data_IF_368237261240
#
_entry.id   IF_368237261240
#
_cell.length_a   1.000
_cell.length_b   1.000
_cell.length_c   1.000
_cell.angle_alpha   90.00
_cell.angle_beta   90.00
_cell.angle_gamma   90.00
#
_symmetry.space_group_name_H-M   'P 1'
#
loop_
_entity.id
_entity.type
_entity.pdbx_description
1 polymer ?
#
# COMPACT_ATOMS: atom_id res chain seq x y z
N UNK A 1 -0.67 -6.34 -33.27
CA UNK A 1 -1.76 -5.79 -32.10
C UNK A 1 -1.30 -5.84 -30.84
N UNK A 2 -1.57 -4.12 -30.69
CA UNK A 2 -0.90 -3.96 -29.46
C UNK A 2 -2.52 -4.12 -28.23
N UNK A 3 -1.60 -4.68 -27.14
CA UNK A 3 -2.34 -5.24 -25.97
C UNK A 3 -3.21 -4.03 -25.58
N UNK A 4 -4.22 -3.55 -25.48
CA UNK A 4 -4.73 -2.36 -24.78
C UNK A 4 -4.47 -2.34 -23.26
N UNK A 5 -3.81 -1.36 -23.09
CA UNK A 5 -3.07 -1.57 -21.68
C UNK A 5 -4.02 -0.29 -20.64
N UNK A 6 -5.20 -0.90 -19.38
CA UNK A 6 -5.77 -0.20 -18.59
C UNK A 6 -4.67 0.61 -18.29
N UNK A 7 -5.95 1.43 -17.72
CA UNK A 7 -5.16 2.66 -16.75
C UNK A 7 -5.98 2.72 -15.52
N UNK A 8 -5.55 2.75 -14.09
CA UNK A 8 -6.26 3.34 -12.95
C UNK A 8 -5.47 4.51 -12.08
N UNK A 9 -6.34 5.50 -12.05
CA UNK A 9 -5.84 6.87 -11.47
C UNK A 9 -5.39 6.45 -10.51
N UNK A 10 -4.66 7.00 -9.68
CA UNK A 10 -4.39 7.09 -8.26
C UNK A 10 -5.18 7.88 -7.91
N UNK A 11 -5.49 8.34 -6.40
CA UNK A 11 -6.15 9.00 -5.81
C UNK A 11 -5.35 10.31 -4.90
N UNK A 12 -5.61 11.13 -4.46
CA UNK A 12 -4.79 12.11 -3.28
C UNK A 12 -4.71 10.98 -1.96
N UNK A 13 -5.58 9.83 -1.96
CA UNK A 13 -5.08 9.47 -0.61
C UNK A 13 -3.65 8.09 -1.03
N UNK A 14 -3.57 7.84 -2.27
CA UNK A 14 -2.38 7.28 -2.72
C UNK A 14 -1.28 7.74 -3.05
N UNK A 15 -1.19 8.96 -3.09
CA UNK A 15 -0.20 9.90 -3.01
C UNK A 15 0.55 10.48 -1.37
N UNK A 16 -0.56 10.03 -0.52
CA UNK A 16 0.11 10.73 1.03
C UNK A 16 1.12 9.22 1.31
N UNK A 17 1.35 8.15 1.15
CA UNK A 17 2.20 7.55 1.46
C UNK A 17 3.56 7.46 0.22
N UNK A 18 5.29 7.95 1.01
CA UNK A 18 6.40 7.72 0.30
C UNK A 18 6.19 6.72 -0.99
N UNK A 19 6.54 7.24 -2.24
CA UNK A 19 6.81 6.26 -3.22
C UNK A 19 7.99 5.30 -2.87
N UNK A 20 7.81 4.51 -2.05
CA UNK A 20 8.49 3.14 -1.46
C UNK A 20 7.80 1.68 -1.96
N UNK A 21 8.28 0.62 -1.48
CA UNK A 21 8.27 -0.53 -1.38
C UNK A 21 7.61 -0.69 0.13
N UNK A 22 6.39 -1.59 0.22
CA UNK A 22 6.26 -1.74 2.05
C UNK A 22 6.15 -3.05 1.92
N UNK A 23 7.63 -3.43 2.42
CA UNK A 23 7.84 -5.12 2.46
C UNK A 23 7.31 -5.65 3.92
N UNK A 24 6.89 -7.14 3.61
CA UNK A 24 6.74 -8.29 4.04
C UNK A 24 7.69 -9.27 3.94
N UNK A 25 7.84 -10.21 5.65
CA UNK A 25 8.92 -10.99 5.41
C UNK A 25 8.21 -12.30 5.67
N UNK A 26 7.69 -13.67 4.97
CA UNK A 26 7.33 -14.74 5.25
C UNK A 26 8.46 -15.94 5.39
N UNK A 27 8.43 -16.18 6.59
CA UNK A 27 9.43 -17.66 6.86
C UNK A 27 8.61 -19.04 6.95
N UNK A 28 8.38 -19.78 5.68
CA UNK A 28 8.06 -20.67 5.25
C UNK A 28 9.08 -21.84 5.62
N UNK A 29 8.39 -22.89 6.78
CA UNK A 29 8.99 -24.03 6.31
C UNK A 29 9.28 -25.01 4.76
N UNK A 30 10.20 -25.59 4.79
CA UNK A 30 10.15 -26.85 3.67
C UNK A 30 9.89 -27.99 4.36
N UNK A 31 9.22 -29.04 3.69
CA UNK A 31 8.66 -30.32 4.14
C UNK A 31 10.27 -31.44 3.99
N UNK A 32 10.29 -32.06 4.43
CA UNK A 32 12.00 -33.11 4.53
C UNK A 32 12.08 -33.33 3.00
N UNK A 33 12.93 -32.91 2.04
CA UNK A 33 13.36 -33.81 0.90
C UNK A 33 12.68 -33.14 -0.40
N UNK A 34 11.83 -31.62 0.14
CA UNK A 34 11.57 -30.93 -1.01
C UNK A 34 12.80 -29.91 -1.57
N UNK A 35 13.15 -29.98 -2.86
CA UNK A 35 13.93 -29.21 -3.50
C UNK A 35 13.56 -28.01 -3.25
N UNK A 36 14.20 -27.03 -3.41
CA UNK A 36 14.57 -25.82 -3.60
C UNK A 36 13.69 -25.00 -4.73
N UNK A 37 14.21 -25.76 -5.96
CA UNK A 37 13.18 -25.28 -6.99
C UNK A 37 12.01 -25.96 -7.67
N UNK A 38 11.50 -26.88 -7.08
CA UNK A 38 10.25 -27.51 -6.48
C UNK A 38 9.26 -26.32 -5.74
N UNK A 39 9.78 -25.86 -4.84
CA UNK A 39 9.21 -24.79 -3.54
C UNK A 39 9.09 -23.53 -4.82
N UNK A 40 9.88 -23.10 -5.88
CA UNK A 40 9.97 -22.14 -6.00
C UNK A 40 8.87 -22.17 -7.35
N UNK A 41 8.76 -23.35 -7.97
CA UNK A 41 7.71 -23.49 -8.96
C UNK A 41 6.23 -23.34 -8.86
N UNK A 42 5.76 -24.04 -7.55
CA UNK A 42 4.52 -23.67 -6.76
C UNK A 42 4.41 -21.97 -7.01
N UNK A 43 5.59 -21.71 -5.98
CA UNK A 43 5.37 -20.18 -5.80
C UNK A 43 4.91 -19.37 -7.10
N UNK A 44 6.00 -19.60 -8.04
CA UNK A 44 5.99 -18.57 -9.45
C UNK A 44 4.51 -18.90 -10.26
N UNK A 45 4.07 -20.34 -10.04
CA UNK A 45 2.90 -20.43 -10.98
C UNK A 45 1.69 -20.12 -10.45
N UNK A 46 1.82 -19.87 -8.95
CA UNK A 46 0.32 -19.55 -7.97
C UNK A 46 0.57 -17.64 -8.28
N UNK A 47 1.61 -17.06 -8.39
CA UNK A 47 1.67 -15.85 -8.58
C UNK A 47 1.55 -15.51 -10.02
N UNK A 48 1.40 -16.41 -10.80
CA UNK A 48 1.11 -15.91 -12.47
C UNK A 48 -0.39 -16.16 -12.09
N UNK A 49 -0.90 -17.42 -11.57
CA UNK A 49 -2.57 -17.12 -11.14
C UNK A 49 -3.18 -16.01 -10.63
N UNK A 50 -2.62 -15.46 -9.72
CA UNK A 50 -2.80 -14.19 -8.99
C UNK A 50 -2.98 -13.03 -9.86
N UNK A 51 -1.63 -13.07 -11.20
CA UNK A 51 -1.84 -12.08 -12.05
C UNK A 51 -3.22 -12.04 -12.78
N UNK A 52 -3.54 -13.17 -13.35
CA UNK A 52 -4.64 -13.81 -14.09
C UNK A 52 -5.84 -12.99 -13.60
N UNK A 53 -6.05 -13.52 -12.62
CA UNK A 53 -7.12 -13.26 -11.38
C UNK A 53 -7.07 -11.65 -11.22
N UNK A 54 -6.24 -10.61 -10.81
CA UNK A 54 -5.77 -9.29 -10.76
C UNK A 54 -4.68 -9.10 -11.53
N UNK A 55 -4.92 -8.41 -12.15
CA UNK A 55 -4.21 -8.46 -13.60
C UNK A 55 -3.13 -7.00 -13.51
N UNK A 56 -4.18 -6.14 -12.20
CA UNK A 56 -3.63 -4.36 -11.52
C UNK A 56 -2.07 -4.65 -11.10
N UNK A 57 -1.79 -5.81 -9.96
CA UNK A 57 -0.94 -6.11 -9.58
C UNK A 57 0.37 -6.39 -10.34
N UNK A 58 0.05 -7.11 -11.71
CA UNK A 58 1.40 -7.07 -12.21
C UNK A 58 1.55 -5.85 -12.79
N UNK A 59 1.40 -5.02 -12.90
CA UNK A 59 0.82 -3.86 -13.49
C UNK A 59 2.23 -2.82 -12.69
N UNK A 60 2.25 -1.63 -13.77
CA UNK A 60 3.62 -0.54 -13.17
C UNK A 60 2.95 0.59 -12.70
N UNK A 61 3.80 1.66 -11.66
CA UNK A 61 2.72 3.05 -11.88
C UNK A 61 3.55 4.04 -12.31
N UNK A 62 2.96 5.09 -13.20
CA UNK A 62 3.88 6.16 -13.84
C UNK A 62 2.81 6.97 -13.84
N UNK A 63 3.75 8.36 -13.77
CA UNK A 63 2.98 9.47 -14.22
C UNK A 63 2.03 9.96 -15.25
N UNK A 64 1.21 9.94 -15.10
CA UNK A 64 -0.02 10.53 -15.72
C UNK A 64 0.45 11.38 -16.67
N UNK A 65 -0.06 11.36 -17.71
CA UNK A 65 0.69 12.06 -19.04
C UNK A 65 -0.08 13.28 -19.13
N UNK A 66 0.53 14.23 -19.26
CA UNK A 66 0.00 15.82 -19.41
C UNK A 66 -1.17 15.51 -20.34
N UNK A 67 -1.32 14.82 -21.20
CA UNK A 67 -2.46 14.82 -22.16
C UNK A 67 -3.80 14.11 -21.90
N UNK A 68 -3.79 13.19 -21.13
CA UNK A 68 -5.06 12.41 -20.27
C UNK A 68 -5.87 13.43 -19.88
N UNK A 69 -7.03 13.00 -19.61
CA UNK A 69 -8.09 13.35 -19.03
C UNK A 69 -8.18 13.60 -17.41
N UNK A 70 -8.37 14.61 -17.00
CA UNK A 70 -8.36 14.98 -15.89
C UNK A 70 -7.00 14.66 -15.37
N UNK A 71 -6.01 15.17 -15.83
CA UNK A 71 -4.53 15.41 -16.02
C UNK A 71 -4.46 16.87 -14.64
N UNK A 72 -3.26 16.48 -13.44
CA UNK A 72 -2.83 17.10 -12.76
C UNK A 72 -1.53 16.89 -12.16
N UNK A 73 -0.78 18.25 -12.12
CA UNK A 73 0.86 18.80 -12.06
C UNK A 73 1.04 17.25 -10.38
N UNK A 74 2.16 16.03 -10.96
CA UNK A 74 2.39 14.86 -9.96
C UNK A 74 1.42 13.94 -10.30
N UNK A 75 0.05 13.85 -10.81
CA UNK A 75 -0.72 13.13 -10.86
C UNK A 75 0.04 11.22 -11.34
N UNK A 76 -0.40 10.09 -10.75
CA UNK A 76 0.52 8.88 -11.40
C UNK A 76 -1.27 8.10 -11.40
N UNK A 77 -0.56 6.68 -12.42
CA UNK A 77 -1.27 5.86 -12.31
C UNK A 77 -0.41 4.58 -12.78
N UNK A 78 -1.35 3.58 -12.42
CA UNK A 78 -0.96 2.16 -12.97
C UNK A 78 -1.47 1.85 -14.33
N UNK A 79 -0.52 1.48 -14.45
CA UNK A 79 -0.82 1.13 -16.17
C UNK A 79 -0.33 -0.56 -15.89
N UNK A 80 -1.48 -1.44 -16.55
CA UNK A 80 -1.29 -2.61 -16.67
C UNK A 80 -2.23 -3.72 -17.92
N UNK A 81 -1.80 -4.35 -18.50
CA UNK A 81 -2.34 -5.39 -19.35
C UNK A 81 -3.56 -6.47 -18.60
N UNK A 82 -4.13 -7.62 -19.45
CA UNK A 82 -4.36 -8.69 -19.11
C UNK A 82 -3.21 -9.46 -18.79
N UNK A 83 -3.13 -10.66 -18.50
CA UNK A 83 -2.21 -11.60 -18.10
C UNK A 83 -2.92 -12.92 -18.75
N UNK A 84 -2.01 -13.18 -19.24
CA UNK A 84 -2.36 -14.67 -20.19
C UNK A 84 -2.44 -15.93 -19.22
N UNK A 85 -3.51 -16.90 -19.02
CA UNK A 85 -3.18 -17.79 -17.94
C UNK A 85 -2.19 -18.84 -18.93
N UNK A 86 -2.14 -18.95 -20.29
CA UNK A 86 -1.09 -19.52 -20.68
C UNK A 86 0.48 -18.89 -21.45
N UNK A 87 0.32 -17.41 -20.82
CA UNK A 87 1.85 -16.99 -21.05
C UNK A 87 2.99 -17.16 -19.85
N UNK A 88 3.91 -16.30 -20.35
CA UNK A 88 5.11 -16.94 -19.71
C UNK A 88 4.66 -16.41 -17.85
N UNK A 89 5.30 -17.15 -17.07
CA UNK A 89 5.07 -16.64 -16.10
C UNK A 89 6.08 -14.98 -15.37
N UNK A 90 5.38 -14.42 -14.38
CA UNK A 90 5.84 -13.26 -14.03
C UNK A 90 7.35 -12.89 -13.24
N UNK A 91 8.15 -12.47 -14.16
CA UNK A 91 9.74 -11.86 -14.15
C UNK A 91 9.72 -11.64 -12.10
N UNK A 92 8.55 -10.95 -11.71
CA UNK A 92 8.74 -10.19 -10.62
C UNK A 92 9.12 -11.41 -9.49
N UNK A 93 8.62 -12.42 -9.66
CA UNK A 93 9.67 -13.46 -8.23
C UNK A 93 10.77 -13.91 -8.79
N UNK A 94 11.58 -13.73 -8.15
CA UNK A 94 13.40 -14.34 -8.46
C UNK A 94 13.08 -15.27 -7.12
N UNK A 95 14.18 -16.18 -7.86
CA UNK A 95 14.65 -17.39 -6.97
C UNK A 95 16.04 -17.24 -6.20
N UNK A 96 16.59 -17.34 -4.91
CA UNK A 96 17.50 -16.74 -4.58
C UNK A 96 17.66 -17.76 -3.54
N UNK A 97 19.28 -18.29 -3.34
CA UNK A 97 19.81 -19.62 -2.66
C UNK A 97 20.82 -18.41 -1.54
N UNK A 98 20.80 -18.21 -0.20
CA UNK A 98 21.26 -17.37 -0.15
C UNK A 98 22.28 -18.38 0.82
N UNK A 99 23.19 -17.49 0.52
CA UNK A 99 24.45 -17.90 1.40
C UNK A 99 24.68 -17.87 2.70
N UNK A 100 24.06 -18.41 3.43
CA UNK A 100 23.85 -18.79 4.52
C UNK A 100 24.28 -20.05 5.36
N UNK A 101 24.96 -20.24 6.33
CA UNK A 101 24.94 -21.55 7.44
C UNK A 101 23.86 -21.38 8.56
N UNK A 102 22.46 -20.03 8.69
CA UNK A 102 21.44 -20.18 9.87
C UNK A 102 20.18 -21.18 8.18
N UNK A 103 19.92 -21.84 9.36
CA UNK A 103 18.74 -22.72 9.23
C UNK A 103 17.35 -22.58 9.85
N UNK A 104 16.56 -22.85 8.79
CA UNK A 104 14.76 -22.47 9.15
C UNK A 104 14.68 -22.60 10.84
N UNK A 105 15.05 -23.65 11.26
CA UNK A 105 15.04 -24.29 12.76
C UNK A 105 15.91 -23.51 13.67
N UNK A 106 17.15 -23.21 13.04
CA UNK A 106 18.13 -21.97 14.02
C UNK A 106 16.99 -20.56 14.38
N UNK A 107 16.71 -20.38 13.13
CA UNK A 107 15.78 -18.88 13.05
C UNK A 107 14.64 -19.58 13.91
N UNK A 108 14.05 -20.11 13.65
CA UNK A 108 12.97 -20.64 14.95
C UNK A 108 12.92 -20.52 16.38
N UNK A 109 14.58 -21.28 16.68
CA UNK A 109 15.10 -21.15 17.59
C UNK A 109 15.02 -19.89 18.51
N UNK A 110 15.71 -19.06 17.65
CA UNK A 110 15.65 -17.69 17.71
C UNK A 110 14.92 -16.52 17.77
N UNK A 111 13.54 -17.10 17.87
CA UNK A 111 12.29 -16.04 17.56
C UNK A 111 12.17 -15.49 16.18
N UNK A 112 13.09 -15.51 15.15
CA UNK A 112 13.02 -15.16 13.72
C UNK A 112 13.88 -13.75 14.03
N UNK A 113 14.83 -13.77 14.32
CA UNK A 113 15.31 -12.11 14.39
C UNK A 113 15.02 -11.35 12.93
N UNK A 114 15.34 -10.05 13.42
CA UNK A 114 14.92 -8.84 11.90
C UNK A 114 15.90 -8.61 11.60
N UNK A 115 17.28 -9.31 11.89
CA UNK A 115 18.37 -8.75 11.67
C UNK A 115 19.36 -9.49 11.24
N UNK A 116 19.36 -10.44 11.36
CA UNK A 116 20.30 -11.71 10.58
C UNK A 116 20.35 -12.02 8.99
N UNK A 117 19.98 -11.28 8.02
CA UNK A 117 19.93 -10.77 6.71
C UNK A 117 19.81 -9.34 6.39
N UNK A 118 20.93 -9.01 5.64
CA UNK A 118 20.52 -7.96 4.94
C UNK A 118 19.20 -7.64 4.17
N UNK A 119 18.64 -6.20 4.23
CA UNK A 119 17.47 -6.16 3.44
C UNK A 119 17.59 -6.30 2.21
N UNK A 120 18.80 -5.58 1.54
CA UNK A 120 19.35 -5.75 0.27
C UNK A 120 19.98 -7.43 -0.33
N UNK A 121 20.08 -8.54 0.55
CA UNK A 121 19.76 -10.03 0.13
C UNK A 121 18.43 -10.76 0.15
N UNK A 122 17.27 -9.66 0.47
CA UNK A 122 16.49 -10.91 0.93
C UNK A 122 15.10 -9.95 -0.39
N UNK A 123 15.74 -8.82 -0.84
CA UNK A 123 14.70 -8.51 -2.55
C UNK A 123 15.74 -7.75 -3.45
N UNK A 124 15.25 -8.42 -4.44
CA UNK A 124 16.29 -7.67 -5.57
C UNK A 124 15.53 -5.98 -6.21
N UNK A 125 14.69 -5.30 -5.85
CA UNK A 125 14.17 -4.13 -5.97
C UNK A 125 14.50 -2.99 -4.52
N UNK A 126 14.94 -2.41 -4.97
CA UNK A 126 15.14 -0.94 -4.02
C UNK A 126 14.09 -0.41 -3.22
N UNK A 127 14.54 -0.39 -2.08
CA UNK A 127 13.45 0.44 -1.26
C UNK A 127 12.81 1.38 -1.26
N UNK A 128 13.44 2.36 -2.27
CA UNK A 128 12.70 4.02 -3.32
C UNK A 128 13.12 3.77 -4.24
N UNK A 129 12.40 3.31 -5.46
CA UNK A 129 12.73 2.79 -6.75
C UNK A 129 12.67 4.50 -7.15
N UNK A 130 12.78 4.57 -7.86
CA UNK A 130 12.57 5.91 -9.60
C UNK A 130 11.29 5.71 -9.83
N UNK A 131 10.23 7.16 -9.67
CA UNK A 131 9.15 6.75 -10.41
C UNK A 131 8.68 6.91 -11.68
N UNK A 132 10.42 7.40 -12.31
CA UNK A 132 10.29 7.50 -13.94
C UNK A 132 10.47 6.80 -14.64
N UNK A 133 10.70 5.06 -13.92
CA UNK A 133 11.34 3.97 -14.44
C UNK A 133 9.91 3.42 -14.36
N UNK A 134 9.20 3.64 -14.04
CA UNK A 134 7.70 2.64 -13.71
C UNK A 134 7.82 1.64 -13.05
N UNK A 135 8.22 1.88 -11.60
CA UNK A 135 8.12 0.70 -10.07
C UNK A 135 7.01 -0.39 -10.65
N UNK A 136 7.52 -1.89 -10.47
CA UNK A 136 6.44 -2.57 -10.50
C UNK A 136 5.69 -2.34 -9.47
N UNK A 137 4.16 -2.67 -9.33
CA UNK A 137 2.79 -2.68 -8.58
C UNK A 137 3.52 -3.88 -7.24
N UNK A 138 3.86 -4.75 -7.86
CA UNK A 138 3.97 -5.80 -6.75
C UNK A 138 5.88 -6.83 -7.04
N UNK A 139 6.48 -7.07 -6.27
CA UNK A 139 7.81 -7.32 -6.56
C UNK A 139 7.81 -8.80 -5.56
N UNK A 140 8.62 -9.45 -5.79
CA UNK A 140 9.05 -10.82 -4.55
C UNK A 140 10.53 -11.43 -4.80
N UNK A 141 10.73 -11.91 -3.99
CA UNK A 141 12.02 -13.15 -4.27
C UNK A 141 11.47 -14.19 -2.85
N UNK A 142 11.64 -15.31 -3.22
CA UNK A 142 11.92 -16.64 -2.29
C UNK A 142 13.72 -17.29 -2.40
N UNK A 143 13.85 -16.90 -0.64
CA UNK A 143 15.37 -16.95 -0.47
C UNK A 143 15.30 -18.17 0.33
N UNK A 144 15.95 -19.04 -0.11
CA UNK A 144 16.10 -20.56 0.00
C UNK A 144 17.31 -20.21 1.39
N UNK A 145 17.09 -21.19 2.36
CA UNK A 145 18.05 -21.77 3.46
C UNK A 145 17.51 -23.15 3.61
N UNK A 146 18.92 -23.42 4.49
CA UNK A 146 18.60 -25.19 4.45
C UNK A 146 17.28 -25.32 5.32
N UNK A 147 16.15 -25.78 5.13
CA UNK A 147 14.73 -26.45 5.73
C UNK A 147 13.86 -25.54 5.49
N UNK A 148 14.01 -23.89 4.96
CA UNK A 148 12.86 -23.29 4.73
C UNK A 148 13.18 -22.28 3.24
N UNK A 149 11.91 -21.31 3.45
CA UNK A 149 12.01 -20.32 2.41
C UNK A 149 11.75 -18.88 3.43
N UNK A 150 12.81 -17.89 2.63
CA UNK A 150 12.21 -16.48 3.37
C UNK A 150 11.59 -15.99 2.21
N UNK A 151 10.25 -15.45 2.23
CA UNK A 151 9.66 -15.23 0.93
C UNK A 151 9.80 -14.02 1.31
N UNK A 152 10.40 -12.65 0.68
CA UNK A 152 10.26 -11.48 0.65
C UNK A 152 9.34 -11.05 -0.30
N UNK A 153 8.40 -9.90 -0.24
CA UNK A 153 7.19 -9.87 -1.06
C UNK A 153 6.97 -7.80 -0.86
N UNK A 154 6.94 -7.13 -1.62
CA UNK A 154 6.60 -5.59 -1.73
C UNK A 154 5.78 -5.17 -2.61
N UNK A 155 4.81 -4.24 -1.84
CA UNK A 155 4.12 -3.36 -3.07
C UNK A 155 4.24 -2.15 -2.72
N UNK A 156 4.25 -1.91 -4.22
CA UNK A 156 4.68 -0.23 -4.26
C UNK A 156 3.74 0.26 -3.39
N UNK A 157 4.01 1.62 -2.16
CA UNK A 157 2.83 1.90 -1.70
C UNK A 157 1.94 2.78 -2.05
N UNK A 158 2.12 3.58 -3.39
CA UNK A 158 0.74 4.27 -3.71
C UNK A 158 0.06 3.05 -4.45
N UNK A 159 0.32 2.30 -4.80
CA UNK A 159 -0.55 1.30 -5.06
C UNK A 159 -1.33 0.73 -4.97
N UNK A 160 -1.07 0.84 -3.26
CA UNK A 160 -1.82 -0.05 -2.11
C UNK A 160 -1.69 0.17 -0.87
N UNK A 161 -2.67 0.26 0.50
CA UNK A 161 -1.92 -0.24 1.32
C UNK A 161 -1.48 -1.56 1.88
N UNK A 162 -1.70 -1.79 3.17
CA UNK A 162 -1.36 -3.03 3.74
C UNK A 162 -2.63 -3.64 4.06
N UNK A 163 -3.92 -3.25 4.09
CA UNK A 163 -5.07 -4.17 3.46
C UNK A 163 -4.83 -4.71 2.20
N UNK A 164 -4.71 -3.81 1.41
CA UNK A 164 -4.46 -4.36 -0.43
C UNK A 164 -3.45 -5.33 -0.37
N UNK A 165 -1.97 -5.20 0.24
CA UNK A 165 -0.77 -6.49 -0.05
C UNK A 165 -1.40 -7.54 0.74
N UNK A 166 -1.87 -7.51 2.05
CA UNK A 166 -2.60 -8.57 2.57
C UNK A 166 -3.49 -9.84 1.79
N UNK A 167 -4.34 -8.83 1.25
CA UNK A 167 -5.19 -9.74 0.03
C UNK A 167 -4.39 -9.91 -1.22
N UNK A 168 -4.21 -9.31 -1.50
CA UNK A 168 -2.41 -9.95 -2.62
C UNK A 168 -1.79 -11.19 -1.74
N UNK A 169 -1.24 -11.19 -0.92
CA UNK A 169 -0.56 -12.24 -0.23
C UNK A 169 -1.74 -13.64 -0.08
N UNK A 170 -2.74 -13.11 0.75
CA UNK A 170 -3.76 -14.30 0.88
C UNK A 170 -4.19 -15.08 -0.66
N UNK A 171 -4.90 -14.33 -1.75
CA UNK A 171 -5.27 -14.71 -3.30
C UNK A 171 -3.74 -15.36 -3.58
N UNK A 172 -2.99 -15.06 -3.75
CA UNK A 172 -1.37 -15.76 -3.38
C UNK A 172 -1.31 -16.92 -2.95
N UNK A 173 -1.15 -17.01 -1.77
CA UNK A 173 -1.22 -18.43 -0.42
C UNK A 173 -2.44 -19.22 -1.17
N UNK A 174 -3.99 -18.69 -1.29
CA UNK A 174 -4.70 -19.59 -2.15
C UNK A 174 -4.46 -20.59 -3.47
N UNK A 175 -3.67 -19.82 -4.43
CA UNK A 175 -3.23 -20.49 -5.16
C UNK A 175 -2.51 -21.28 -4.88
N UNK A 176 -1.13 -21.31 -4.16
CA UNK A 176 -0.63 -22.27 -3.66
C UNK A 176 -1.03 -23.05 -3.27
N UNK A 177 -2.27 -23.23 -2.34
CA UNK A 177 -3.01 -24.83 -1.67
C UNK A 177 -3.58 -25.34 -2.91
N UNK A 178 -4.02 -24.31 -4.25
CA UNK A 178 -4.95 -25.09 -5.08
C UNK A 178 -3.90 -26.12 -6.32
N UNK A 179 -2.43 -25.44 -5.93
CA UNK A 179 -1.87 -26.40 -6.82
C UNK A 179 -0.99 -27.45 -6.28
N UNK A 180 -1.45 -27.50 -5.18
CA UNK A 180 -0.88 -28.81 -4.11
C UNK A 180 -1.79 -29.61 -3.73
N UNK A 181 -3.18 -29.37 -4.26
CA UNK A 181 -4.29 -30.47 -3.78
C UNK A 181 -4.04 -31.66 -5.24
N UNK A 182 -3.86 -32.45 -5.04
CA UNK A 182 -4.00 -33.68 -5.73
C UNK A 182 -5.41 -33.76 -5.99
N UNK A 183 -6.22 -33.96 -7.13
CA UNK A 183 -7.36 -34.55 -7.34
C UNK A 183 -8.79 -33.85 -7.73
N UNK A 184 -8.41 -32.44 -7.93
CA UNK A 184 -10.29 -32.12 -8.37
C UNK A 184 -10.83 -31.58 -7.15
N UNK A 185 -10.21 -31.24 -6.01
CA UNK A 185 -11.07 -30.92 -4.92
C UNK A 185 -10.89 -29.84 -4.20
N UNK A 186 -9.96 -28.63 -4.89
CA UNK A 186 -9.99 -27.44 -4.73
C UNK A 186 -11.11 -26.86 -5.15
N UNK A 187 -11.80 -25.54 -4.21
CA UNK A 187 -12.69 -25.12 -4.06
C UNK A 187 -11.97 -23.72 -5.15
N UNK A 188 -12.94 -23.31 -5.95
CA UNK A 188 -12.56 -22.45 -6.89
C UNK A 188 -11.39 -21.08 -6.31
N UNK A 189 -10.17 -20.04 -6.82
CA UNK A 189 -9.61 -19.41 -5.67
C UNK A 189 -10.63 -18.50 -6.07
N UNK A 190 -11.16 -17.55 -5.20
CA UNK A 190 -11.55 -16.18 -5.42
C UNK A 190 -11.44 -14.76 -5.08
N UNK A 191 -11.01 -14.33 -5.79
CA UNK A 191 -10.47 -12.96 -5.82
C UNK A 191 -11.23 -11.56 -4.69
N UNK A 192 -10.68 -11.17 -4.12
CA UNK A 192 -11.42 -9.73 -3.49
C UNK A 192 -12.60 -9.34 -4.27
N UNK A 193 -13.60 -9.16 -3.71
CA UNK A 193 -14.99 -8.52 -4.61
C UNK A 193 -14.39 -7.22 -5.44
N UNK A 194 -14.84 -6.58 -6.45
CA UNK A 194 -14.53 -5.52 -7.20
C UNK A 194 -14.01 -4.33 -6.53
N UNK A 195 -15.45 -3.86 -5.46
CA UNK A 195 -15.63 -3.11 -4.56
C UNK A 195 -13.82 -3.01 -3.53
N UNK A 196 -12.99 -4.14 -3.73
CA UNK A 196 -12.04 -3.70 -2.85
C UNK A 196 -11.00 -3.45 -3.25
N UNK A 197 -11.56 -3.35 -4.78
CA UNK A 197 -10.10 -2.15 -5.80
C UNK A 197 -10.53 -0.79 -5.83
N UNK A 198 -12.25 -0.24 -5.29
CA UNK A 198 -12.72 0.80 -6.15
C UNK A 198 -11.96 1.80 -5.36
N UNK A 199 -11.01 2.84 -6.01
CA UNK A 199 -10.76 4.13 -5.36
C UNK A 199 -11.66 4.95 -5.03
N UNK A 200 -12.71 4.77 -6.05
CA UNK A 200 -14.01 6.16 -5.86
C UNK A 200 -14.82 6.14 -4.78
N UNK A 201 -14.51 5.18 -3.54
CA UNK A 201 -15.62 5.06 -2.81
C UNK A 201 -15.35 6.02 -1.64
N UNK A 202 -14.53 6.59 -1.71
CA UNK A 202 -14.27 7.94 -0.83
C UNK A 202 -14.75 9.14 -1.21
N UNK A 203 -14.37 9.04 -2.54
CA UNK A 203 -15.00 10.48 -3.32
C UNK A 203 -16.67 10.18 -3.19
N UNK A 204 -16.94 8.91 -3.63
CA UNK A 204 -18.72 9.25 -3.71
C UNK A 204 -19.17 9.12 -2.01
N UNK A 205 -18.59 8.94 -1.16
CA UNK A 205 -18.89 9.06 0.16
C UNK A 205 -19.13 10.57 0.55
N UNK A 206 -17.80 11.14 0.01
CA UNK A 206 -17.40 12.71 0.17
C UNK A 206 -18.74 13.25 -0.43
N UNK A 207 -19.04 13.03 -1.66
CA UNK A 207 -19.65 13.44 -2.56
C UNK A 207 -21.54 13.77 -2.12
N UNK A 208 -21.51 12.29 -1.52
CA UNK A 208 -22.93 12.03 -1.19
C UNK A 208 -23.43 12.83 0.11
N UNK A 209 -22.12 13.04 1.22
CA UNK A 209 -22.03 13.87 2.11
C UNK A 209 -22.17 15.25 1.84
N UNK A 210 -22.03 15.55 1.08
CA UNK A 210 -22.47 17.06 0.78
C UNK A 210 -23.79 17.10 0.00
N UNK A 211 -24.40 15.93 -0.08
CA UNK A 211 -25.48 16.19 -1.14
C UNK A 211 -26.34 15.85 0.16
N UNK A 212 -25.73 15.35 1.62
CA UNK A 212 -26.88 15.51 2.93
C UNK A 212 -26.76 16.98 3.81
N UNK A 213 -25.50 17.71 3.57
CA UNK A 213 -25.46 18.96 4.27
C UNK A 213 -25.92 19.66 3.45
N UNK A 214 -26.49 20.09 2.25
CA UNK A 214 -27.35 20.63 1.15
C UNK A 214 -28.61 20.22 1.41
N UNK A 215 -29.31 19.39 1.68
CA UNK A 215 -30.71 18.81 1.95
C UNK A 215 -31.13 19.19 3.85
N UNK A 216 -29.88 18.89 4.44
CA UNK A 216 -29.73 20.22 5.94
C UNK A 216 -29.93 21.50 5.84
N UNK A 217 -29.20 22.11 5.33
CA UNK A 217 -29.19 23.50 4.67
C UNK A 217 -30.13 23.81 4.03
N UNK A 218 -31.41 22.87 2.86
CA UNK A 218 -32.70 23.34 2.76
C UNK A 218 -33.95 23.11 3.71
N UNK A 219 -33.58 21.97 4.42
CA UNK A 219 -34.66 22.02 5.55
C UNK A 219 -34.58 23.39 6.58
N UNK A 220 -33.27 23.50 7.30
CA UNK A 220 -33.14 24.70 7.99
C UNK A 220 -33.90 26.11 7.65
N UNK A 221 -33.40 26.01 5.92
CA UNK A 221 -34.86 27.03 5.70
C UNK A 221 -35.81 26.92 5.16
N UNK A 222 -36.35 25.57 5.14
CA UNK A 222 -37.68 25.93 4.57
C UNK A 222 -38.32 25.51 6.52
N UNK A 223 -37.81 25.87 7.18
CA UNK A 223 -38.02 25.69 8.46
C UNK A 223 -37.92 26.93 9.34
N UNK A 224 -36.73 27.73 8.66
CA UNK A 224 -37.02 29.30 8.90
C UNK A 224 -37.92 30.21 9.32
N UNK A 225 -38.72 29.78 9.44
CA UNK A 225 -40.19 30.73 9.66
C UNK A 225 -40.82 30.12 11.22
N UNK A 226 -39.99 29.49 11.85
CA UNK A 226 -40.53 29.21 13.33
C UNK A 226 -39.09 28.81 13.63
N UNK A 227 -38.60 29.78 15.08
CA UNK A 227 -38.28 29.44 16.26
C UNK A 227 -36.42 29.96 16.19
N UNK A 228 -36.63 30.82 16.56
CA UNK A 228 -35.28 31.62 17.51
C UNK A 228 -34.69 30.71 18.03
N UNK A 229 -33.29 30.29 18.21
CA UNK A 229 -32.86 29.64 19.33
C UNK A 229 -30.67 30.26 19.10
N UNK A 230 -30.65 31.29 19.93
CA UNK A 230 -29.37 31.74 20.12
C UNK A 230 -29.18 31.02 21.41
N UNK A 231 -28.07 30.84 21.37
CA UNK A 231 -26.74 30.16 22.38
C UNK A 231 -26.81 31.00 23.61
N UNK A 232 -27.71 30.53 24.65
CA UNK A 232 -27.38 31.36 26.36
C UNK A 232 -26.18 30.82 26.34
N UNK A 233 -25.50 31.09 26.38
CA UNK A 233 -23.68 31.24 27.16
C UNK A 233 -24.04 31.85 28.63
N UNK A 234 -24.48 31.04 29.47
CA UNK A 234 -24.32 31.25 31.05
C UNK A 234 -22.98 31.45 31.23
N UNK A 235 -22.63 32.72 31.79
CA UNK A 235 -22.16 33.62 32.78
C UNK A 235 -20.64 32.62 33.33
N UNK A 236 -19.62 33.77 32.88
CA UNK A 236 -18.48 34.26 34.12
C UNK A 236 -17.56 34.74 33.64
N UNK A 237 -18.07 36.44 34.31
CA UNK A 237 -17.74 37.48 33.62
C UNK A 237 -16.38 37.49 33.77
N UNK A 238 -14.83 37.50 33.06
CA UNK A 238 -14.03 38.75 32.84
C UNK A 238 -13.98 39.72 32.05
N UNK A 239 -13.76 40.77 32.20
CA UNK A 239 -13.63 42.37 31.34
C UNK A 239 -12.83 42.36 30.40
N UNK A 240 -13.08 42.99 29.14
CA UNK A 240 -12.23 42.86 28.08
C UNK A 240 -11.59 44.31 27.95
N UNK A 241 -10.46 44.53 28.63
CA UNK A 241 -9.35 45.32 28.33
C UNK A 241 -7.88 45.02 29.01
N UNK A 242 -8.14 43.44 28.94
CA UNK A 242 -6.36 42.56 29.18
C UNK A 242 -6.06 41.77 27.81
N UNK A 243 -6.56 42.35 26.96
CA UNK A 243 -5.78 41.62 25.87
C UNK A 243 -5.06 41.99 24.99
N UNK A 244 -4.22 43.24 25.00
CA UNK A 244 -3.87 44.09 24.63
C UNK A 244 -1.81 43.99 25.09
N UNK A 245 -1.31 43.54 25.77
CA UNK A 245 -0.34 43.88 26.74
C UNK A 245 0.26 42.35 26.51
N UNK A 246 -0.34 41.18 26.37
CA UNK A 246 0.42 39.76 26.88
C UNK A 246 1.17 39.31 25.27
N UNK A 247 0.99 39.43 24.17
CA UNK A 247 1.17 39.21 22.68
C UNK A 247 2.77 40.62 22.63
N UNK A 248 2.52 41.40 23.17
CA UNK A 248 3.80 42.37 22.75
C UNK A 248 5.15 42.19 23.21
N UNK A 249 4.88 41.30 24.74
CA UNK A 249 6.27 40.84 25.38
C UNK A 249 6.39 40.11 25.33
N UNK A 250 5.76 38.87 24.82
CA UNK A 250 6.03 37.38 24.35
C UNK A 250 7.30 37.73 23.26
N UNK A 251 6.73 38.58 22.13
CA UNK A 251 7.82 38.56 20.70
C UNK A 251 9.00 39.85 21.31
N UNK A 252 9.40 40.06 22.25
CA UNK A 252 10.73 40.85 22.49
C UNK A 252 11.31 39.37 23.35
N UNK A 253 10.72 38.76 24.12
CA UNK A 253 11.77 37.68 25.02
C UNK A 253 12.54 37.13 24.05
N UNK A 254 11.83 36.17 23.02
CA UNK A 254 12.15 35.31 22.03
C UNK A 254 13.35 35.97 21.01
N UNK A 255 13.24 37.65 20.93
CA UNK A 255 14.29 38.06 20.07
C UNK A 255 15.87 37.93 20.88
N UNK A 256 15.85 38.63 21.93
CA UNK A 256 16.40 38.30 23.13
C UNK A 256 17.93 37.34 23.03
N UNK A 257 16.60 36.20 23.60
CA UNK A 257 17.69 34.72 23.48
C UNK A 257 18.40 34.71 22.44
N UNK A 258 18.23 34.67 20.87
CA UNK A 258 18.38 34.48 20.13
C UNK A 258 19.83 35.08 19.56
N UNK A 259 20.42 36.27 20.47
CA UNK A 259 21.78 37.32 19.96
C UNK A 259 22.57 36.77 21.00
N UNK A 260 22.66 35.62 21.84
CA UNK A 260 23.66 35.06 22.81
C UNK A 260 24.04 34.05 22.49
N UNK A 261 23.70 33.28 21.32
CA UNK A 261 24.24 31.45 21.01
C UNK A 261 25.18 31.81 19.56
N UNK A 262 25.47 33.13 19.02
CA UNK A 262 26.64 33.05 18.13
C UNK A 262 27.71 33.87 18.47
N UNK A 263 28.09 33.72 19.43
CA UNK A 263 29.26 34.21 20.12
C UNK A 263 29.96 33.01 21.09
N UNK A 264 30.22 32.03 20.72
CA UNK A 264 31.61 31.13 21.13
C UNK A 264 32.26 30.51 19.84
#
# INVERSE_FOLDING_TARGET
MGFISAKIPLTPLDHAPPGNYSCSLSYLPLRPGVDPSQAFDVLHEALHRTFVQLPWVSGRVWPQSPSAPGWRPSQREIRHGAVDIDGPRPYQLKFHQLESSMSYEELKELAFPTDVFEDSELIWAPFMPDINTGPEVFVAQANFIPGGCILTSGMYHSAGDGAAAVAVLKLWADHCCALQMDGGSSSPVVPPGPESSDRGVLQRIWENGRQGETQFIVWTRKLGGCLVLTPRVSGSRRNPTQRRRTAARMVMEVKKRNKHSLRE
#
